data_IF_307959560163
#
_entry.id   IF_307959560163
#
_cell.length_a   1.000
_cell.length_b   1.000
_cell.length_c   1.000
_cell.angle_alpha   90.00
_cell.angle_beta   90.00
_cell.angle_gamma   90.00
#
_symmetry.space_group_name_H-M   'P 1'
#
loop_
_entity.id
_entity.type
_entity.pdbx_description
1 polymer ?
#
# COMPACT_ATOMS: atom_id res chain seq x y z
N UNK A 1 -3.89 -27.48 14.33
CA UNK A 1 -3.38 -26.89 15.51
C UNK A 1 -4.32 -25.27 15.35
N UNK A 2 -4.66 -24.39 15.91
CA UNK A 2 -5.53 -23.41 15.88
C UNK A 2 -3.96 -22.23 15.85
N UNK A 3 -4.32 -21.93 14.88
CA UNK A 3 -2.74 -20.76 15.06
C UNK A 3 -3.49 -19.60 15.97
N UNK A 4 -2.74 -18.42 16.91
CA UNK A 4 -2.85 -17.45 17.64
C UNK A 4 -2.54 -16.14 16.42
N UNK A 5 -3.42 -15.62 15.80
CA UNK A 5 -3.39 -14.63 15.05
C UNK A 5 -3.91 -13.52 15.73
N UNK A 6 -2.34 -12.48 15.64
CA UNK A 6 -2.96 -11.47 16.41
C UNK A 6 -4.12 -10.06 15.87
N UNK A 7 -4.59 -9.41 15.68
CA UNK A 7 -5.04 -8.04 15.15
C UNK A 7 -4.34 -7.44 14.22
N UNK A 8 -3.47 -7.02 14.78
CA UNK A 8 -2.38 -6.38 13.76
C UNK A 8 -2.03 -7.34 12.44
N UNK A 9 -1.89 -8.53 12.38
CA UNK A 9 -1.42 -9.16 11.69
C UNK A 9 -2.76 -9.70 10.82
N UNK A 10 -4.07 -9.78 11.07
CA UNK A 10 -5.12 -9.11 10.67
C UNK A 10 -5.15 -8.04 9.24
N UNK A 11 -5.03 -7.28 10.67
CA UNK A 11 -5.15 -5.67 9.82
C UNK A 11 -4.01 -5.71 8.86
N UNK A 12 -2.90 -6.41 9.05
CA UNK A 12 -2.00 -5.88 8.03
C UNK A 12 -2.65 -6.75 6.78
N UNK A 13 -3.26 -8.12 6.73
CA UNK A 13 -4.00 -8.36 5.63
C UNK A 13 -4.72 -7.82 5.03
N UNK A 14 -5.77 -7.49 5.67
CA UNK A 14 -6.63 -6.74 4.91
C UNK A 14 -6.49 -5.73 4.21
N UNK A 15 -4.96 -4.48 5.28
CA UNK A 15 -4.52 -3.49 4.15
C UNK A 15 -3.84 -3.90 2.96
N UNK A 16 -3.33 -5.06 3.13
CA UNK A 16 -2.50 -5.59 2.03
C UNK A 16 -3.67 -5.78 1.14
N UNK A 17 -4.70 -6.42 0.93
CA UNK A 17 -5.81 -7.06 0.23
C UNK A 17 -6.42 -6.27 -0.14
N UNK A 18 -6.34 -5.11 0.28
CA UNK A 18 -6.99 -3.53 -0.63
C UNK A 18 -6.31 -3.27 -1.24
N UNK A 19 -4.67 -2.77 -0.98
CA UNK A 19 -3.76 -2.54 -1.57
C UNK A 19 -3.70 -3.46 -3.02
N UNK A 20 -4.31 -4.67 -2.90
CA UNK A 20 -3.89 -5.72 -4.14
C UNK A 20 -5.14 -5.56 -5.40
N UNK A 21 -6.19 -5.22 -4.56
CA UNK A 21 -7.83 -4.68 -4.93
C UNK A 21 -7.49 -3.64 -5.87
N UNK A 22 -6.78 -2.38 -5.41
CA UNK A 22 -6.75 -1.20 -6.28
C UNK A 22 -5.36 -1.27 -7.07
N UNK A 23 -4.89 -2.41 -6.79
CA UNK A 23 -3.70 -1.75 -8.13
C UNK A 23 -3.90 -3.18 -9.15
N UNK A 24 -5.63 -3.81 -9.39
CA UNK A 24 -5.83 -5.15 -10.28
C UNK A 24 -7.24 -3.63 -10.69
N UNK A 25 -7.68 -2.93 -9.95
CA UNK A 25 -8.88 -2.14 -10.53
C UNK A 25 -8.47 -0.77 -10.87
N UNK A 26 -7.83 0.10 -10.39
CA UNK A 26 -7.92 1.63 -10.84
C UNK A 26 -7.54 1.89 -12.19
N UNK A 27 -7.10 1.34 -13.27
CA UNK A 27 -6.53 1.62 -14.41
C UNK A 27 -7.64 1.24 -15.34
N UNK A 28 -8.45 -0.04 -14.64
CA UNK A 28 -9.22 -0.70 -15.65
C UNK A 28 -10.90 -0.73 -15.19
N UNK A 29 -11.08 -0.51 -14.11
CA UNK A 29 -12.62 -0.48 -13.97
C UNK A 29 -12.89 1.11 -13.56
N UNK A 30 -13.85 1.96 -14.56
CA UNK A 30 -14.39 2.85 -13.73
C UNK A 30 -15.18 3.24 -12.35
N UNK A 31 -14.31 3.81 -11.42
CA UNK A 31 -15.31 3.87 -10.20
C UNK A 31 -15.77 5.39 -10.53
N UNK A 32 -16.23 5.93 -11.11
CA UNK A 32 -17.13 7.37 -11.33
C UNK A 32 -16.01 8.31 -10.91
N UNK A 33 -16.15 9.65 -10.00
CA UNK A 33 -15.48 10.61 -9.73
C UNK A 33 -14.41 10.07 -9.44
N UNK A 34 -13.53 8.75 -8.99
CA UNK A 34 -12.39 8.18 -8.26
C UNK A 34 -11.50 7.76 -9.27
N UNK A 35 -11.27 7.67 -10.67
CA UNK A 35 -10.83 7.81 -11.36
C UNK A 35 -11.13 8.37 -13.05
N UNK A 36 -10.31 8.60 -13.83
CA UNK A 36 -10.43 8.52 -15.51
C UNK A 36 -9.88 7.55 -15.95
N UNK A 37 -10.52 6.19 -16.74
CA UNK A 37 -9.68 5.27 -17.31
C UNK A 37 -9.73 5.85 -18.66
N UNK A 38 -10.59 6.87 -18.81
CA UNK A 38 -10.49 6.82 -20.71
C UNK A 38 -9.77 7.71 -20.44
N UNK A 39 -9.20 8.75 -19.64
CA UNK A 39 -7.82 9.93 -19.60
C UNK A 39 -6.86 8.97 -19.64
N UNK A 40 -6.50 8.03 -18.72
CA UNK A 40 -5.26 7.06 -18.56
C UNK A 40 -5.11 6.55 -20.02
N UNK A 41 -6.05 6.35 -20.53
CA UNK A 41 -6.00 5.17 -21.95
C UNK A 41 -5.59 6.35 -23.26
N UNK A 42 -5.77 7.58 -22.83
CA UNK A 42 -5.54 8.55 -24.25
C UNK A 42 -3.55 8.49 -23.73
N UNK A 43 -3.32 8.52 -22.93
CA UNK A 43 -2.12 9.09 -22.08
C UNK A 43 -1.05 7.88 -22.07
N UNK A 44 -1.62 6.90 -22.80
CA UNK A 44 -1.01 5.45 -22.34
C UNK A 44 -1.35 4.01 -22.81
N UNK A 45 -0.52 3.66 -23.29
CA UNK A 45 -1.14 2.60 -24.35
C UNK A 45 -1.64 1.28 -23.40
N UNK A 46 -2.24 0.54 -23.65
CA UNK A 46 -2.85 -0.64 -23.31
C UNK A 46 -2.05 -1.49 -22.42
N UNK A 47 -0.94 -1.67 -23.11
CA UNK A 47 0.44 -2.92 -23.33
C UNK A 47 1.27 -2.34 -21.74
N UNK A 48 1.25 -0.77 -22.00
CA UNK A 48 1.35 -0.27 -20.67
C UNK A 48 1.06 0.07 -19.61
N UNK A 49 0.03 0.26 -19.85
CA UNK A 49 -1.25 -0.14 -18.05
C UNK A 49 -1.04 -1.72 -17.72
N UNK A 50 -1.10 -2.63 -18.71
CA UNK A 50 -0.99 -4.14 -18.29
C UNK A 50 0.06 -3.95 -17.48
N UNK A 51 1.50 -3.66 -18.43
CA UNK A 51 2.52 -3.77 -17.29
C UNK A 51 2.78 -3.62 -16.08
N UNK A 52 2.40 -2.35 -15.70
CA UNK A 52 2.60 -1.63 -14.81
C UNK A 52 1.70 -2.04 -13.54
N UNK A 53 0.14 -2.11 -14.06
CA UNK A 53 -0.69 -3.09 -13.42
C UNK A 53 0.08 -4.42 -12.39
N UNK A 54 0.36 -5.43 -13.43
CA UNK A 54 0.94 -6.60 -13.54
C UNK A 54 2.39 -6.39 -12.25
N UNK A 55 3.09 -5.83 -12.68
CA UNK A 55 4.04 -5.20 -11.89
C UNK A 55 3.83 -4.88 -10.63
N UNK A 56 3.27 -4.12 -10.10
CA UNK A 56 2.49 -3.30 -9.33
C UNK A 56 2.17 -4.45 -8.20
N UNK A 57 0.66 -5.49 -8.84
CA UNK A 57 -0.03 -5.96 -8.35
C UNK A 57 0.46 -6.96 -7.73
N UNK A 58 2.10 -7.91 -8.73
CA UNK A 58 2.77 -8.51 -8.34
C UNK A 58 3.57 -8.94 -7.79
N UNK A 59 4.19 -7.52 -7.11
CA UNK A 59 4.89 -7.12 -6.02
C UNK A 59 3.74 -6.89 -4.61
N UNK A 60 2.75 -6.62 -4.61
CA UNK A 60 2.09 -6.63 -3.79
C UNK A 60 1.64 -7.93 -3.74
N UNK A 61 1.60 -8.77 -4.13
CA UNK A 61 0.89 -10.35 -3.62
C UNK A 61 1.90 -11.01 -3.31
N UNK A 62 3.38 -10.94 -3.58
CA UNK A 62 4.16 -11.19 -3.40
C UNK A 62 4.52 -11.03 -1.65
N UNK A 63 4.45 -9.63 -1.53
CA UNK A 63 4.28 -9.48 -0.16
C UNK A 63 3.12 -9.73 0.64
N UNK A 64 1.86 -9.84 0.24
CA UNK A 64 0.88 -10.57 1.09
C UNK A 64 0.86 -11.97 1.07
N UNK A 65 1.01 -12.95 0.16
CA UNK A 65 2.09 -14.35 0.23
C UNK A 65 2.79 -14.36 1.57
N UNK A 66 3.96 -13.48 1.13
CA UNK A 66 5.23 -13.64 2.44
C UNK A 66 4.33 -13.36 3.63
N UNK A 67 3.40 -12.43 4.12
CA UNK A 67 2.62 -12.39 5.20
C UNK A 67 1.87 -13.71 5.40
N UNK A 68 1.08 -14.09 4.52
CA UNK A 68 0.47 -15.43 4.48
C UNK A 68 0.72 -16.82 4.88
N UNK A 69 2.06 -16.74 4.13
CA UNK A 69 2.54 -17.81 5.06
C UNK A 69 2.80 -18.17 6.57
N UNK A 70 3.79 -17.00 6.92
CA UNK A 70 4.17 -16.92 8.19
C UNK A 70 3.01 -16.53 9.67
N UNK A 71 1.58 -15.89 9.09
CA UNK A 71 0.63 -15.26 10.14
C UNK A 71 0.36 -16.69 10.87
N UNK A 72 0.70 -15.56 11.94
CA UNK A 72 0.66 -16.40 13.22
C UNK A 72 1.79 -17.30 13.68
N UNK A 73 2.74 -17.37 13.16
CA UNK A 73 3.61 -17.85 13.26
C UNK A 73 5.06 -17.06 13.70
N UNK A 74 6.32 -17.05 13.95
CA UNK A 74 7.09 -16.69 14.23
C UNK A 74 7.76 -16.00 12.75
N UNK A 75 8.05 -14.86 12.38
CA UNK A 75 8.55 -14.22 11.28
C UNK A 75 10.22 -14.66 11.11
N UNK A 76 10.78 -15.39 10.56
CA UNK A 76 11.95 -15.38 10.29
C UNK A 76 12.75 -13.99 10.36
N UNK A 77 13.98 -13.53 10.29
CA UNK A 77 14.31 -12.14 10.49
C UNK A 77 14.63 -11.57 8.97
N UNK A 78 14.96 -12.44 7.72
CA UNK A 78 15.37 -12.30 6.41
C UNK A 78 13.79 -11.69 6.17
N UNK A 79 12.74 -12.55 6.48
CA UNK A 79 11.29 -12.51 6.03
C UNK A 79 10.47 -10.75 6.19
N UNK A 80 11.01 -10.99 7.99
CA UNK A 80 11.04 -9.37 8.53
C UNK A 80 11.51 -8.28 7.53
N UNK A 81 12.69 -8.00 7.48
CA UNK A 81 13.44 -7.59 6.55
C UNK A 81 13.03 -7.24 5.60
N UNK A 82 13.15 -7.76 4.85
CA UNK A 82 11.84 -8.65 3.29
C UNK A 82 11.14 -7.49 3.30
N UNK A 83 9.90 -7.86 3.84
CA UNK A 83 8.91 -7.10 4.15
C UNK A 83 8.83 -5.58 4.43
N UNK A 84 9.59 -4.97 5.13
CA UNK A 84 9.99 -3.86 5.51
C UNK A 84 10.67 -3.56 4.58
N UNK A 85 11.59 -3.52 4.07
CA UNK A 85 11.90 -3.04 2.67
C UNK A 85 11.50 -2.66 1.57
N UNK A 86 10.80 -3.83 1.03
CA UNK A 86 9.96 -3.94 -0.29
C UNK A 86 8.58 -2.74 -0.18
N UNK A 87 7.98 -3.17 0.84
CA UNK A 87 6.77 -1.89 1.34
C UNK A 87 7.52 -0.02 1.64
N UNK A 88 8.47 0.02 2.23
CA UNK A 88 9.54 1.21 1.98
C UNK A 88 9.66 1.86 0.61
N UNK A 89 9.78 0.59 0.01
CA UNK A 89 10.28 1.06 -1.81
C UNK A 89 9.78 1.17 -2.60
N UNK A 90 8.02 0.73 -2.01
CA UNK A 90 7.14 1.16 -2.88
C UNK A 90 7.08 2.47 -2.67
N UNK A 91 6.52 2.84 -1.13
CA UNK A 91 6.38 3.69 -0.73
C UNK A 91 6.86 5.06 -1.04
N UNK A 92 8.63 4.62 -1.30
CA UNK A 92 9.37 6.02 -1.72
C UNK A 92 9.04 6.79 -2.76
N UNK A 93 9.02 5.24 -3.47
CA UNK A 93 8.19 5.76 -5.05
C UNK A 93 7.02 6.27 -5.27
N UNK A 94 6.03 6.20 -4.53
CA UNK A 94 4.92 7.16 -3.77
C UNK A 94 5.05 8.53 -3.46
N UNK A 95 6.10 8.49 -2.76
CA UNK A 95 6.73 9.91 -2.14
C UNK A 95 7.40 11.08 -3.07
N UNK A 96 7.87 10.20 -4.11
CA UNK A 96 8.61 10.84 -5.30
C UNK A 96 7.70 11.44 -6.72
N UNK A 97 6.93 10.34 -6.47
CA UNK A 97 5.68 10.48 -7.72
C UNK A 97 4.37 11.62 -7.48
N UNK A 98 4.03 11.84 -6.19
CA UNK A 98 3.06 12.55 -5.85
C UNK A 98 3.22 13.21 -4.45
N UNK A 99 3.63 13.05 -3.38
CA UNK A 99 3.87 14.19 -2.42
C UNK A 99 5.32 14.58 -2.83
N UNK A 100 6.48 14.94 -3.01
CA UNK A 100 7.58 15.10 -2.84
C UNK A 100 6.59 16.77 -4.45
N UNK A 101 6.90 16.71 -5.47
CA UNK A 101 5.92 17.67 -6.40
C UNK A 101 4.99 18.35 -5.70
N UNK A 102 4.14 17.70 -4.85
CA UNK A 102 3.18 18.33 -4.44
C UNK A 102 3.43 19.52 -3.51
N UNK A 103 4.41 19.01 -2.52
CA UNK A 103 5.05 20.36 -1.18
C UNK A 103 5.96 20.68 -1.75
N UNK A 104 6.97 20.21 -2.77
CA UNK A 104 8.27 21.22 -2.97
C UNK A 104 8.17 21.60 -4.40
N UNK A 105 7.29 21.38 -5.36
CA UNK A 105 7.38 22.02 -6.63
C UNK A 105 8.41 21.37 -7.65
N UNK A 106 9.52 20.25 -7.15
CA UNK A 106 10.47 19.79 -7.78
C UNK A 106 10.11 18.53 -8.61
N UNK A 107 10.34 19.12 -10.53
CA UNK A 107 9.56 18.34 -11.22
C UNK A 107 8.51 18.05 -11.87
N UNK A 108 7.48 19.41 -10.90
CA UNK A 108 6.19 19.48 -11.35
C UNK A 108 6.54 19.96 -12.72
N UNK A 109 6.67 21.00 -13.56
CA UNK A 109 6.50 21.85 -14.52
C UNK A 109 6.43 20.24 -15.54
N UNK A 110 7.65 19.22 -15.44
CA UNK A 110 7.51 18.12 -16.64
C UNK A 110 6.21 17.24 -16.16
N UNK A 111 5.67 17.32 -15.18
CA UNK A 111 4.64 16.19 -14.59
C UNK A 111 3.25 16.63 -14.35
N UNK A 112 2.97 17.67 -14.23
CA UNK A 112 1.93 18.78 -14.01
C UNK A 112 0.70 18.58 -15.02
N UNK A 113 1.61 18.81 -16.49
CA UNK A 113 0.66 18.25 -17.54
C UNK A 113 0.50 17.36 -17.84
N UNK A 114 1.07 15.89 -17.84
CA UNK A 114 0.56 14.43 -17.68
C UNK A 114 -0.17 14.77 -16.17
N UNK A 115 -0.07 14.97 -15.17
CA UNK A 115 -1.15 14.61 -14.39
C UNK A 115 -2.14 15.17 -14.51
N UNK A 116 -2.03 16.24 -14.93
CA UNK A 116 -3.89 17.15 -15.34
C UNK A 116 -4.81 16.57 -16.54
N UNK A 117 -3.85 15.98 -17.67
CA UNK A 117 -4.31 15.15 -18.62
C UNK A 117 -4.57 13.74 -17.83
N UNK A 118 -4.13 13.18 -17.03
CA UNK A 118 -4.48 11.38 -16.37
C UNK A 118 -5.66 11.73 -15.25
N UNK A 119 -5.51 13.18 -14.47
CA UNK A 119 -5.94 13.11 -13.09
C UNK A 119 -6.81 14.28 -12.69
N UNK A 120 -6.36 15.30 -13.64
CA UNK A 120 -7.74 16.34 -13.57
C UNK A 120 -8.71 16.41 -13.57
N UNK A 121 -9.57 15.20 -14.34
CA UNK A 121 -11.12 15.23 -13.94
C UNK A 121 -11.57 14.24 -12.82
N UNK A 122 -10.40 13.67 -11.81
CA UNK A 122 -11.05 12.85 -10.92
C UNK A 122 -11.06 13.92 -9.40
N UNK A 123 -11.58 13.53 -8.36
CA UNK A 123 -12.04 13.25 -7.47
C UNK A 123 -10.77 13.69 -6.11
N UNK A 124 -10.70 14.91 -6.05
CA UNK A 124 -9.59 15.69 -4.79
C UNK A 124 -9.97 16.13 -3.53
N UNK A 125 -9.57 15.90 -2.54
CA UNK A 125 -10.29 16.23 -1.30
C UNK A 125 -8.87 17.38 -0.83
N UNK A 126 -7.86 17.79 -1.60
CA UNK A 126 -6.59 18.12 -0.97
C UNK A 126 -6.94 19.23 -1.86
N UNK A 127 -6.27 20.48 -1.63
CA UNK A 127 -6.39 21.42 -2.51
C UNK A 127 -4.83 21.44 -3.35
N UNK A 128 -5.58 22.10 -4.74
CA UNK A 128 -4.07 22.07 -5.26
C UNK A 128 -3.01 22.95 -4.88
N UNK A 129 -1.31 22.01 -5.12
CA UNK A 129 -0.24 22.89 -4.66
C UNK A 129 0.63 22.40 -5.40
N UNK A 130 1.41 23.72 -6.28
CA UNK A 130 2.28 23.26 -7.20
C UNK A 130 1.96 22.50 -8.70
N UNK A 131 0.28 23.11 -8.78
CA UNK A 131 0.37 22.23 -9.90
C UNK A 131 -0.51 20.60 -9.90
N UNK A 132 -0.59 20.41 -8.61
CA UNK A 132 -0.54 18.74 -8.15
C UNK A 132 -1.94 18.90 -7.40
N UNK A 133 -2.62 17.89 -7.91
CA UNK A 133 -3.82 17.51 -6.80
C UNK A 133 -3.83 16.53 -6.67
N UNK A 134 -3.12 15.55 -5.34
CA UNK A 134 -3.36 14.25 -5.41
C UNK A 134 -4.53 13.79 -5.29
N UNK A 135 -5.26 13.00 -6.18
CA UNK A 135 -6.08 12.17 -6.07
C UNK A 135 -7.02 11.17 -5.05
N UNK A 136 -8.28 11.02 -4.40
CA UNK A 136 -8.44 11.00 -3.41
C UNK A 136 -8.21 9.35 -3.39
N UNK A 137 -8.11 8.76 -4.20
CA UNK A 137 -8.21 7.22 -4.43
C UNK A 137 -6.43 7.23 -4.01
N UNK A 138 -5.86 7.69 -4.77
CA UNK A 138 -3.79 7.71 -4.33
C UNK A 138 -3.69 8.29 -3.00
N UNK A 139 -4.61 9.20 -2.62
CA UNK A 139 -4.06 9.21 -1.01
C UNK A 139 -4.53 8.16 -0.20
N UNK A 140 -5.66 7.42 -0.10
CA UNK A 140 -6.34 6.27 0.25
C UNK A 140 -5.55 5.32 0.19
N UNK A 141 -5.03 5.02 -0.57
CA UNK A 141 -3.84 3.96 -1.26
C UNK A 141 -2.23 3.89 -0.23
N UNK A 142 -2.16 5.34 -0.42
CA UNK A 142 -0.64 5.56 0.08
C UNK A 142 -0.70 5.72 1.74
N UNK A 143 -2.25 6.09 2.51
CA UNK A 143 -2.61 6.11 3.63
C UNK A 143 -2.66 4.38 4.24
N UNK A 144 -2.95 3.51 3.52
CA UNK A 144 -3.02 2.19 3.72
C UNK A 144 -1.51 1.32 3.79
N UNK A 145 -0.68 1.96 2.73
CA UNK A 145 0.43 1.15 2.42
C UNK A 145 1.06 2.11 3.32
N UNK A 146 1.73 3.23 4.16
CA UNK A 146 1.94 3.78 5.60
C UNK A 146 1.40 2.78 6.81
N UNK A 147 0.42 2.40 6.96
CA UNK A 147 -0.38 2.20 7.58
C UNK A 147 0.38 0.72 8.03
N UNK A 148 0.22 -0.12 6.52
CA UNK A 148 0.78 -1.47 6.50
C UNK A 148 2.56 -1.87 6.67
N UNK A 149 3.06 -0.74 6.22
CA UNK A 149 4.64 -0.33 7.09
C UNK A 149 4.66 -0.10 8.07
N UNK A 150 3.66 0.42 9.09
CA UNK A 150 3.93 1.05 10.54
C UNK A 150 3.33 -0.95 11.18
N UNK A 151 2.15 -1.38 10.57
CA UNK A 151 1.59 -2.55 11.19
C UNK A 151 2.83 -3.75 10.96
N UNK A 152 3.51 -3.83 9.89
CA UNK A 152 4.99 -4.54 9.61
C UNK A 152 6.12 -4.63 10.81
N UNK A 153 6.24 -2.90 10.68
CA UNK A 153 7.45 -2.68 11.85
C UNK A 153 6.88 -3.73 13.35
N UNK A 154 5.52 -3.33 13.54
CA UNK A 154 5.11 -3.26 14.82
C UNK A 154 4.69 -4.68 15.15
N UNK A 155 4.34 -5.66 14.32
CA UNK A 155 4.89 -7.29 14.52
C UNK A 155 6.41 -7.26 14.31
N UNK A 156 7.14 -7.31 13.66
CA UNK A 156 8.55 -7.43 13.58
C UNK A 156 9.62 -6.89 14.95
N UNK A 157 8.86 -6.21 15.85
CA UNK A 157 9.96 -5.85 17.24
C UNK A 157 8.49 -6.44 17.90
N UNK A 158 7.21 -6.75 18.09
CA UNK A 158 6.97 -7.16 19.08
C UNK A 158 6.81 -9.16 19.26
N UNK A 159 7.18 -9.11 20.44
CA UNK A 159 7.24 -10.83 20.78
C UNK A 159 5.38 -10.68 21.35
N UNK A 160 4.95 -12.23 21.25
CA UNK A 160 3.72 -12.65 21.17
C UNK A 160 4.36 -12.72 23.45
N UNK A 161 3.40 -11.82 23.86
CA UNK A 161 3.42 -11.55 25.28
C UNK A 161 2.74 -13.00 25.24
N UNK A 162 3.19 -13.91 26.21
CA UNK A 162 3.51 -14.93 26.58
C UNK A 162 2.12 -14.98 28.00
N UNK A 163 1.81 -13.92 28.07
CA UNK A 163 0.62 -13.98 29.91
C UNK A 163 -0.31 -14.48 29.94
N UNK A 164 -0.57 -15.12 28.92
CA UNK A 164 -1.37 -16.30 29.11
C UNK A 164 -1.11 -17.71 29.72
N UNK A 165 0.27 -18.00 29.89
CA UNK A 165 0.98 -19.02 30.09
C UNK A 165 1.08 -19.10 31.41
N UNK A 166 1.76 -17.34 32.22
CA UNK A 166 1.83 -17.50 33.74
C UNK A 166 0.88 -17.86 34.85
N UNK A 167 -0.47 -17.18 34.03
CA UNK A 167 -1.57 -17.33 34.85
C UNK A 167 -1.88 -19.05 34.95
N UNK A 168 -1.54 -20.23 34.12
CA UNK A 168 -2.08 -21.22 34.25
C UNK A 168 -0.88 -21.80 35.46
N UNK A 169 0.36 -21.70 35.50
CA UNK A 169 1.54 -21.53 36.16
C UNK A 169 1.19 -21.56 37.59
N UNK A 170 0.88 -20.68 37.92
CA UNK A 170 0.02 -19.75 39.01
C UNK A 170 -0.91 -20.20 39.90
N UNK A 171 -1.60 -20.63 39.28
CA UNK A 171 -3.14 -21.69 39.15
C UNK A 171 -3.05 -22.98 39.73
N UNK A 172 -1.85 -23.94 39.42
CA UNK A 172 -1.37 -25.02 39.31
C UNK A 172 -0.29 -25.12 40.46
N UNK A 173 0.24 -23.99 41.55
CA UNK A 173 1.03 -23.80 42.23
C UNK A 173 0.09 -23.65 43.96
#
# INVERSE_FOLDING_TARGET
MPRNIRLSEKLLVIGLSLIFLFMIVQDWVPLGPLNDVQAILQESTVNEIFIKSTVGAGQVLLILIGVLCYVGKRYPIIIKLWLIIHQISIFVGALFDWWFPYFFGYGADQRTQRYQEMFGQTHSFLPEMNGITPNTLHVLFHSILFTCILLTIYISFTRKSTSARQQQIVRSS
#
